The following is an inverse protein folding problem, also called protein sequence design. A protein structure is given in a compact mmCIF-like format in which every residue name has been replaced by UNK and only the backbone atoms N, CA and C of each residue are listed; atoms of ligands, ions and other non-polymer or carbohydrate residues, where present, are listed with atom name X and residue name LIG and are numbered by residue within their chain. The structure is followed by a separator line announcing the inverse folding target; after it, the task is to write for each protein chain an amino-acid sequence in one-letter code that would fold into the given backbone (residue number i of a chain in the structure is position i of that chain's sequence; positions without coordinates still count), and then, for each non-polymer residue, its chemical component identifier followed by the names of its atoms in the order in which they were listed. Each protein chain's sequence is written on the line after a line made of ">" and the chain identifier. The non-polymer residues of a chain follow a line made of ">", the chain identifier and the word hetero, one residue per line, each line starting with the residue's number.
data_IF_023480964879
#
_entry.id   IF_023480964879
#
_cell.length_a   1.000
_cell.length_b   1.000
_cell.length_c   1.000
_cell.angle_alpha   90.00
_cell.angle_beta   90.00
_cell.angle_gamma   90.00
#
_symmetry.space_group_name_H-M   'P 1'
#
loop_
_entity.id
_entity.type
_entity.pdbx_description
1 polymer ?
#
# COMPACT_ATOMS: atom_id res chain seq x y z
N UNK A 1 -3.91 -24.71 -4.11
CA UNK A 1 -5.29 -24.76 -4.86
C UNK A 1 -5.81 -23.73 -6.51
N UNK A 2 -6.80 -23.76 -6.85
CA UNK A 2 -7.25 -22.76 -7.99
C UNK A 2 -7.79 -21.21 -7.74
N UNK A 3 -6.99 -20.26 -8.24
CA UNK A 3 -6.85 -19.32 -8.32
C UNK A 3 -8.94 -18.91 -9.16
N UNK A 4 -9.63 -18.24 -8.05
CA UNK A 4 -10.52 -17.92 -8.47
C UNK A 4 -10.86 -16.33 -8.74
N UNK A 5 -10.22 -15.67 -8.28
CA UNK A 5 -10.40 -14.34 -8.10
C UNK A 5 -8.93 -13.59 -8.35
N UNK A 6 -8.43 -12.61 -9.36
CA UNK A 6 -7.02 -11.94 -9.26
C UNK A 6 -7.77 -10.60 -9.43
N UNK A 7 -6.99 -9.73 -8.64
CA UNK A 7 -7.21 -8.55 -8.38
C UNK A 7 -6.00 -7.24 -8.76
N UNK A 8 -5.84 -6.54 -10.29
CA UNK A 8 -4.64 -6.00 -9.98
C UNK A 8 -4.89 -4.25 -9.02
N UNK A 9 -4.43 -3.66 -8.53
CA UNK A 9 -4.83 -2.51 -7.65
C UNK A 9 -3.73 -1.34 -8.53
N UNK A 10 -2.13 -1.75 -8.65
CA UNK A 10 -1.53 -0.81 -9.67
C UNK A 10 -0.85 -1.43 -10.33
N UNK A 11 0.20 -0.46 -10.82
CA UNK A 11 1.38 -0.57 -12.02
C UNK A 11 2.15 0.57 -11.73
N UNK A 12 3.40 0.37 -11.96
CA UNK A 12 4.35 1.08 -12.54
C UNK A 12 5.40 0.40 -13.27
N UNK A 13 6.05 0.92 -14.36
CA UNK A 13 6.87 0.55 -15.18
C UNK A 13 6.46 -0.74 -16.22
N UNK A 14 6.99 -2.17 -15.64
CA UNK A 14 6.64 -3.24 -16.44
C UNK A 14 5.88 -3.56 -15.04
N UNK A 15 5.57 -3.78 -14.27
CA UNK A 15 5.41 -4.37 -12.96
C UNK A 15 4.00 -3.85 -12.69
N UNK A 16 2.92 -4.84 -12.31
CA UNK A 16 1.66 -4.67 -11.70
C UNK A 16 1.41 -5.54 -10.34
N UNK A 17 0.92 -4.81 -9.45
CA UNK A 17 1.57 -5.52 -8.02
C UNK A 17 -0.48 -6.00 -8.01
N UNK A 18 -0.88 -6.61 -7.10
CA UNK A 18 -2.35 -6.96 -6.95
C UNK A 18 -2.74 -8.02 -5.65
N UNK A 19 -3.08 -8.86 -5.89
CA UNK A 19 -3.46 -9.85 -4.71
C UNK A 19 -4.68 -11.07 -5.30
N UNK A 20 -5.06 -11.93 -4.97
CA UNK A 20 -5.74 -13.13 -5.79
C UNK A 20 -5.98 -13.58 -4.27
N UNK A 21 -7.59 -14.47 -5.14
CA UNK A 21 -8.10 -15.74 -3.50
C UNK A 21 -7.94 -17.12 -4.42
N UNK A 22 -8.02 -18.07 -3.52
CA UNK A 22 -8.43 -19.15 -3.94
C UNK A 22 -9.90 -20.16 -3.76
N UNK A 23 -10.36 -20.48 -5.18
CA UNK A 23 -11.74 -21.08 -4.93
C UNK A 23 -11.63 -22.01 -3.63
N UNK A 24 -12.96 -21.90 -3.30
CA UNK A 24 -13.30 -22.68 -1.74
C UNK A 24 -12.76 -22.17 -0.88
N UNK A 25 -11.86 -21.10 -0.75
CA UNK A 25 -11.10 -20.97 0.60
C UNK A 25 -11.07 -18.89 0.65
N UNK A 26 -12.24 -18.63 1.39
CA UNK A 26 -12.51 -17.13 1.92
C UNK A 26 -11.05 -16.86 2.62
N UNK A 27 -10.55 -15.60 1.95
CA UNK A 27 -9.59 -15.16 3.09
C UNK A 27 -7.74 -15.78 2.79
N UNK A 28 -7.87 -16.79 1.80
CA UNK A 28 -7.00 -17.13 1.06
C UNK A 28 -5.76 -16.13 0.66
N UNK A 29 -6.34 -14.71 0.42
CA UNK A 29 -5.41 -13.37 0.01
C UNK A 29 -4.15 -13.54 0.06
N UNK A 30 -3.08 -13.27 -1.42
CA UNK A 30 -1.49 -12.79 -1.25
C UNK A 30 -1.65 -12.12 -2.10
N UNK A 31 -0.36 -11.68 -1.82
CA UNK A 31 0.26 -10.85 -2.99
C UNK A 31 0.42 -11.32 -4.09
N UNK A 32 0.69 -10.94 -5.07
CA UNK A 32 1.24 -10.92 -6.40
C UNK A 32 1.95 -9.62 -7.08
N UNK A 33 3.09 -9.99 -7.96
CA UNK A 33 3.52 -9.26 -8.95
C UNK A 33 3.50 -10.36 -10.52
N UNK A 34 3.33 -9.30 -11.07
CA UNK A 34 2.65 -9.47 -12.23
C UNK A 34 3.67 -8.69 -13.49
N UNK A 35 4.93 -9.32 -14.05
CA UNK A 35 6.05 -8.51 -14.76
C UNK A 35 5.49 -8.87 -16.49
N UNK A 36 4.88 -7.65 -16.36
CA UNK A 36 4.06 -7.27 -18.11
C UNK A 36 5.31 -7.50 -19.45
N UNK A 37 6.53 -7.38 -19.03
CA UNK A 37 7.49 -7.65 -20.15
C UNK A 37 7.86 -9.17 -20.36
N UNK A 38 8.04 -10.17 -19.23
CA UNK A 38 7.83 -11.90 -19.12
C UNK A 38 6.33 -12.38 -19.22
N UNK A 39 5.78 -11.73 -18.94
CA UNK A 39 4.55 -12.53 -18.71
C UNK A 39 4.13 -13.21 -17.79
N UNK A 40 4.79 -13.12 -16.65
CA UNK A 40 5.20 -14.00 -15.59
C UNK A 40 4.63 -13.20 -14.25
N UNK A 41 4.19 -14.39 -13.87
CA UNK A 41 3.33 -14.36 -12.59
C UNK A 41 4.18 -14.79 -11.04
N UNK A 42 4.31 -14.12 -10.22
CA UNK A 42 5.02 -14.18 -8.91
C UNK A 42 4.02 -14.24 -8.06
N UNK A 43 3.86 -15.66 -7.25
CA UNK A 43 2.67 -15.65 -5.69
C UNK A 43 4.06 -15.29 -5.09
N UNK A 44 3.31 -14.71 -3.98
CA UNK A 44 4.28 -13.86 -2.80
C UNK A 44 3.67 -14.89 -1.59
N UNK A 45 4.63 -14.94 -0.86
CA UNK A 45 4.05 -15.47 0.53
C UNK A 45 4.60 -14.46 2.06
N UNK A 46 3.65 -13.41 1.86
CA UNK A 46 4.49 -12.36 2.77
C UNK A 46 3.54 -12.06 3.76
N UNK A 47 2.71 -13.32 4.02
CA UNK A 47 1.73 -13.38 5.23
C UNK A 47 0.14 -13.64 5.06
N UNK A 48 -0.43 -14.02 5.54
CA UNK A 48 -1.97 -14.51 5.59
C UNK A 48 -2.85 -13.31 5.36
N UNK A 49 -3.56 -13.10 4.19
CA UNK A 49 -4.47 -11.93 3.49
C UNK A 49 -3.92 -11.13 3.42
N UNK A 50 -2.05 -11.00 2.75
CA UNK A 50 -1.34 -10.06 2.01
C UNK A 50 -1.91 -9.80 0.92
N UNK A 51 -1.61 -8.41 0.60
CA UNK A 51 -2.24 -7.38 -0.57
C UNK A 51 -1.26 -6.41 -1.04
N UNK A 52 -1.18 -6.53 -2.14
CA UNK A 52 -0.44 -4.86 -2.71
C UNK A 52 -1.25 -4.19 -3.53
N UNK A 53 -1.14 -2.86 -3.01
CA UNK A 53 -1.62 -2.04 -3.45
C UNK A 53 -1.46 -0.95 -4.33
N UNK A 54 0.33 -0.65 -3.66
CA UNK A 54 1.12 0.59 -4.53
C UNK A 54 2.34 -0.24 -4.87
N UNK A 55 2.70 0.55 -5.74
CA UNK A 55 4.40 0.07 -6.29
C UNK A 55 4.74 1.65 -7.02
N UNK A 56 6.35 1.89 -6.06
CA UNK A 56 6.89 3.08 -6.61
C UNK A 56 8.34 2.31 -7.32
N UNK A 57 8.83 2.91 -8.85
CA UNK A 57 9.74 2.68 -9.43
C UNK A 57 10.80 3.77 -8.60
N UNK A 58 11.87 2.87 -7.76
CA UNK A 58 13.27 3.99 -7.70
C UNK A 58 14.34 4.08 -8.56
N UNK A 59 14.55 5.27 -8.83
CA UNK A 59 15.54 5.79 -10.05
C UNK A 59 15.11 5.98 -10.97
N UNK A 60 13.90 5.88 -11.31
CA UNK A 60 13.30 6.41 -12.56
C UNK A 60 13.28 5.15 -13.43
N UNK A 61 12.43 5.20 -14.99
CA UNK A 61 12.01 4.12 -15.91
C UNK A 61 13.09 3.10 -16.18
N UNK A 62 14.26 3.37 -16.22
CA UNK A 62 15.51 2.44 -16.14
C UNK A 62 15.66 1.09 -14.97
N UNK A 63 15.28 1.67 -13.51
CA UNK A 63 15.67 0.91 -12.86
C UNK A 63 14.46 -0.23 -12.63
N UNK A 64 15.26 -1.73 -12.22
CA UNK A 64 14.67 -2.61 -11.82
C UNK A 64 14.22 -2.26 -10.42
N UNK A 65 14.71 -1.58 -9.24
CA UNK A 65 14.51 -1.02 -8.12
C UNK A 65 13.15 -0.70 -8.04
N UNK A 66 12.02 -1.22 -6.98
CA UNK A 66 10.97 -0.68 -6.77
C UNK A 66 10.33 -0.77 -5.19
N UNK A 67 9.52 -0.04 -4.39
CA UNK A 67 9.01 -0.44 -3.78
C UNK A 67 7.53 -0.54 -3.58
N UNK A 68 6.78 -1.42 -2.78
CA UNK A 68 6.02 -2.28 -2.65
C UNK A 68 5.37 -1.65 -1.53
N UNK A 69 3.67 -1.44 -1.95
CA UNK A 69 2.87 -0.96 -0.20
C UNK A 69 1.52 -1.54 -0.62
N UNK A 70 0.91 -1.89 0.70
CA UNK A 70 0.06 -3.08 0.72
C UNK A 70 -0.26 -3.61 2.35
N UNK A 71 -1.19 -4.44 2.74
CA UNK A 71 -0.93 -4.50 3.84
C UNK A 71 -1.07 -6.06 4.17
N UNK A 72 -1.17 -6.84 5.37
CA UNK A 72 -1.15 -8.20 5.70
C UNK A 72 -1.79 -8.47 7.21
N UNK A 73 -2.29 -9.64 7.46
CA UNK A 73 -2.94 -10.09 9.00
C UNK A 73 -1.54 -10.04 9.76
N UNK A 74 -1.48 -9.73 10.29
CA UNK A 74 0.21 -9.77 11.83
C UNK A 74 -0.14 -10.30 12.62
N UNK A 75 -0.88 -11.69 13.08
CA UNK A 75 -0.50 -12.74 13.59
C UNK A 75 -1.67 -12.54 15.07
N UNK A 76 -1.66 -11.22 15.62
CA UNK A 76 -1.87 -10.89 16.49
C UNK A 76 -3.58 -9.72 16.82
N UNK A 77 -3.75 -8.94 15.75
CA UNK A 77 -4.86 -8.84 15.40
C UNK A 77 -4.82 -7.59 14.10
N UNK A 78 -5.99 -7.90 13.47
CA UNK A 78 -6.22 -6.65 12.09
C UNK A 78 -5.01 -6.10 11.63
N UNK A 79 -5.26 -6.26 10.24
CA UNK A 79 -4.37 -5.49 8.89
C UNK A 79 -3.24 -4.81 9.43
N UNK A 80 -1.80 -4.97 9.64
CA UNK A 80 -0.83 -4.24 9.71
C UNK A 80 -0.60 -3.41 7.90
N UNK A 81 -0.18 -2.40 7.92
CA UNK A 81 0.81 -1.60 6.67
C UNK A 81 2.09 -2.24 6.19
N UNK A 82 2.31 -2.69 4.91
CA UNK A 82 2.91 -3.54 4.74
C UNK A 82 3.72 -2.37 3.71
N UNK A 83 5.56 -2.62 3.96
CA UNK A 83 6.13 -2.04 2.90
C UNK A 83 7.44 -3.48 2.35
N UNK A 84 7.49 -3.55 1.27
CA UNK A 84 8.79 -4.14 0.88
C UNK A 84 9.61 -3.72 -0.43
N UNK A 85 10.82 -4.31 -0.10
CA UNK A 85 11.28 -4.02 -1.58
C UNK A 85 11.76 -4.86 -2.77
N UNK A 86 11.02 -4.78 -4.33
CA UNK A 86 11.32 -5.58 -5.01
C UNK A 86 12.37 -5.03 -6.01
N UNK A 87 12.94 -6.44 -6.44
CA UNK A 87 14.00 -6.13 -7.65
C UNK A 87 13.77 -6.76 -8.56
N UNK A 88 12.90 -6.35 -10.03
CA UNK A 88 12.52 -6.72 -10.89
C UNK A 88 13.78 -7.87 -11.92
N UNK A 89 14.41 -7.63 -11.65
CA UNK A 89 15.77 -8.14 -12.28
C UNK A 89 15.77 -9.64 -11.71
N UNK A 90 15.67 -9.62 -10.80
CA UNK A 90 15.87 -11.06 -9.92
C UNK A 90 15.03 -12.13 -9.29
N UNK A 91 13.13 -11.18 -9.06
CA UNK A 91 12.06 -11.13 -8.53
C UNK A 91 12.39 -11.06 -6.97
N UNK A 92 13.83 -10.75 -6.23
CA UNK A 92 14.14 -10.99 -5.19
C UNK A 92 12.57 -9.93 -4.35
N UNK A 93 12.11 -9.99 -3.23
CA UNK A 93 10.93 -9.40 -2.51
C UNK A 93 12.14 -9.19 -0.94
N UNK A 94 12.72 -7.99 -0.09
CA UNK A 94 13.28 -7.55 0.91
C UNK A 94 12.59 -6.74 1.44
N UNK A 95 13.26 -6.41 2.32
CA UNK A 95 12.75 -5.67 3.47
C UNK A 95 11.93 -5.33 4.00
N UNK A 96 10.74 -6.57 4.10
CA UNK A 96 9.27 -6.76 4.29
C UNK A 96 9.37 -6.82 5.69
N UNK A 97 8.61 -4.65 6.07
CA UNK A 97 8.53 -4.53 6.89
C UNK A 97 6.92 -4.14 7.50
N UNK A 98 6.50 -4.18 8.59
CA UNK A 98 5.22 -4.03 9.06
C UNK A 98 5.06 -3.09 9.65
N UNK A 99 3.60 -2.17 9.79
CA UNK A 99 4.06 -0.57 9.56
C UNK A 99 2.45 -0.48 10.32
N UNK A 100 1.73 0.16 11.68
CA UNK A 100 0.91 0.60 12.31
C UNK A 100 0.74 1.67 12.60
N UNK A 101 -0.71 2.63 12.02
CA UNK A 101 -1.04 3.99 12.49
C UNK A 101 -0.83 4.41 14.02
N UNK A 102 0.25 5.59 13.55
CA UNK A 102 0.65 6.08 14.83
C UNK A 102 1.62 5.31 15.80
N UNK A 103 2.07 4.08 15.20
CA UNK A 103 3.25 3.21 15.94
C UNK A 103 2.22 2.67 16.85
N UNK A 104 0.84 2.19 16.70
CA UNK A 104 0.00 1.46 17.90
C UNK A 104 -0.09 0.18 17.28
N UNK A 105 0.53 -1.22 17.51
CA UNK A 105 -0.20 -2.25 17.54
C UNK A 105 -1.03 -2.57 17.53
N UNK A 106 -2.07 -3.14 16.68
CA UNK A 106 -3.74 -3.32 16.63
C UNK A 106 -4.51 -2.84 16.24
N UNK A 107 -3.91 -1.66 15.33
CA UNK A 107 -5.01 -0.63 14.92
C UNK A 107 -4.74 -0.83 13.59
N UNK A 108 -5.98 -1.45 12.47
CA UNK A 108 -6.10 -1.39 11.08
C UNK A 108 -4.90 -0.55 10.35
N UNK A 109 -4.37 -0.75 9.58
CA UNK A 109 -3.96 -0.05 8.99
C UNK A 109 -3.43 -0.62 7.10
N UNK A 110 -3.46 -0.23 6.45
CA UNK A 110 -3.59 -0.35 4.79
C UNK A 110 -2.66 0.56 4.67
N UNK A 111 -1.45 0.43 3.55
CA UNK A 111 -1.46 1.04 2.23
C UNK A 111 -1.82 1.39 1.10
N UNK A 112 -2.84 2.14 0.74
CA UNK A 112 -2.99 1.74 -1.01
C UNK A 112 -2.31 2.53 -1.92
N UNK A 113 -1.54 3.93 -1.56
CA UNK A 113 -0.91 4.22 -3.06
C UNK A 113 0.64 4.95 -1.94
N UNK A 114 2.10 5.11 -2.87
CA UNK A 114 3.07 5.31 -2.65
C UNK A 114 3.75 6.30 -3.90
N UNK A 115 4.53 7.08 -3.56
CA UNK A 115 5.14 7.87 -4.33
C UNK A 115 6.36 7.98 -3.41
N UNK A 116 7.28 8.35 -4.66
CA UNK A 116 8.96 8.72 -4.18
C UNK A 116 8.90 10.06 -3.71
N UNK A 117 9.09 10.84 -2.59
CA UNK A 117 9.95 12.38 -2.10
C UNK A 117 10.92 12.44 -1.69
N UNK A 118 11.55 13.48 -1.90
CA UNK A 118 13.07 13.76 -1.17
C UNK A 118 13.74 12.90 0.07
N UNK A 119 14.26 12.01 0.10
CA UNK A 119 14.65 11.04 1.56
C UNK A 119 13.98 9.83 1.76
N UNK A 120 12.76 9.67 0.84
CA UNK A 120 11.60 8.55 1.20
C UNK A 120 10.79 8.39 0.32
N UNK A 121 9.56 8.08 0.93
CA UNK A 121 8.25 8.19 0.71
C UNK A 121 7.05 8.87 1.17
N UNK A 122 5.71 9.49 0.72
CA UNK A 122 4.85 8.98 1.11
C UNK A 122 3.91 8.34 0.80
N UNK A 123 2.80 8.01 1.59
CA UNK A 123 1.82 7.05 1.25
C UNK A 123 0.50 7.58 1.58
N UNK A 124 -0.50 6.88 1.07
CA UNK A 124 -2.00 6.79 1.01
C UNK A 124 -1.55 5.83 2.12
N UNK A 125 -2.56 5.82 3.37
CA UNK A 125 -3.17 4.91 4.30
C UNK A 125 -4.26 4.84 4.40
N UNK A 126 -5.13 3.82 4.92
CA UNK A 126 -6.40 3.82 5.59
C UNK A 126 -6.48 3.04 7.24
N UNK A 127 -6.72 3.55 7.53
CA UNK A 127 -7.43 3.21 9.39
C UNK A 127 -8.29 3.25 9.91
N UNK A 128 -8.64 3.14 10.97
CA UNK A 128 -9.85 2.86 11.58
C UNK A 128 -9.98 4.77 12.40
N UNK A 129 -9.33 5.19 12.34
CA UNK A 129 -9.07 6.94 12.65
C UNK A 129 -9.89 7.09 10.66
N UNK A 130 -9.63 6.27 9.74
CA UNK A 130 -10.03 7.22 8.35
C UNK A 130 -9.00 6.97 7.24
N UNK A 131 -8.81 8.14 6.62
CA UNK A 131 -7.52 8.00 5.91
C UNK A 131 -6.55 9.05 6.12
N UNK A 132 -5.38 8.62 6.31
CA UNK A 132 -4.12 9.25 6.71
C UNK A 132 -2.84 9.28 5.60
N UNK A 133 -2.24 10.21 5.73
CA UNK A 133 -0.85 10.31 5.16
C UNK A 133 0.19 10.00 6.07
N UNK A 134 0.96 9.33 5.41
CA UNK A 134 2.10 8.62 6.13
C UNK A 134 4.10 9.46 5.21
N UNK A 135 4.68 9.69 5.99
CA UNK A 135 5.84 9.92 5.54
C UNK A 135 7.35 8.89 6.41
N UNK A 136 7.45 8.10 5.59
CA UNK A 136 8.49 6.79 5.47
C UNK A 136 9.80 7.37 5.00
N UNK A 137 11.43 7.78 5.89
CA UNK A 137 12.53 7.67 5.32
C UNK A 137 13.01 6.52 4.43
N UNK A 138 13.46 6.65 3.62
CA UNK A 138 14.69 5.29 3.39
C UNK A 138 16.02 6.15 4.07
N UNK A 139 16.22 5.01 4.42
CA UNK A 139 17.65 5.06 5.74
C UNK A 139 18.81 4.62 4.84
N UNK A 140 20.05 5.15 4.90
CA UNK A 140 21.44 4.97 4.56
C UNK A 140 21.66 3.63 4.17
N UNK A 141 21.27 2.52 4.59
CA UNK A 141 21.43 1.04 4.85
C UNK A 141 20.72 0.51 3.37
N UNK A 142 19.44 1.31 3.29
CA UNK A 142 18.58 1.02 2.24
C UNK A 142 16.94 0.51 2.94
N UNK A 143 17.30 0.94 4.31
CA UNK A 143 15.79 0.08 5.31
C UNK A 143 14.63 1.81 4.84
N UNK A 144 13.59 0.67 5.92
CA UNK A 144 12.84 1.63 5.98
C UNK A 144 12.43 2.44 7.21
N UNK A 145 12.66 3.80 7.64
CA UNK A 145 12.65 4.78 8.44
C UNK A 145 11.43 4.50 9.25
N UNK A 146 11.03 5.60 10.54
CA UNK A 146 10.04 5.37 11.87
C UNK A 146 9.45 6.16 10.63
N UNK A 147 7.56 5.75 10.88
CA UNK A 147 6.59 6.23 10.10
C UNK A 147 5.89 7.49 10.89
N UNK A 148 5.73 8.25 10.43
CA UNK A 148 5.35 9.94 10.15
C UNK A 148 3.98 10.24 10.20
N UNK A 149 3.11 9.97 10.68
CA UNK A 149 1.90 10.07 10.69
C UNK A 149 1.39 11.40 10.47
N UNK A 150 0.08 11.41 9.46
CA UNK A 150 -0.65 13.11 9.41
C UNK A 150 -1.62 12.34 9.25
N UNK A 151 -2.88 12.58 10.04
CA UNK A 151 -4.61 11.86 9.92
C UNK A 151 -4.85 13.30 8.43
N UNK A 152 -5.66 12.52 7.31
CA UNK A 152 -5.82 13.45 7.05
C UNK A 152 -6.81 14.33 7.00
N UNK A 153 -7.17 15.76 7.80
CA UNK A 153 -8.80 15.99 7.92
C UNK A 153 -9.97 15.58 7.47
N UNK A 154 -10.98 14.68 7.83
CA UNK A 154 -11.40 13.90 7.19
C UNK A 154 -12.44 14.95 6.82
N UNK A 155 -13.03 15.59 5.36
CA UNK A 155 -13.88 16.13 5.04
C UNK A 155 -14.97 15.79 5.23
N UNK A 156 -15.23 14.70 5.50
CA UNK A 156 -16.37 13.99 6.22
C UNK A 156 -16.61 14.02 7.44
N UNK A 157 -17.21 15.07 8.19
CA UNK A 157 -17.62 15.28 9.81
C UNK A 157 -18.20 13.55 10.45
N UNK A 158 -18.78 12.96 10.03
CA UNK A 158 -19.26 11.64 9.90
C UNK A 158 -18.69 10.63 9.01
N UNK A 159 -18.38 9.71 9.05
CA UNK A 159 -18.74 8.11 7.80
C UNK A 159 -16.92 8.14 7.78
N UNK A 160 -16.95 7.32 7.03
CA UNK A 160 -15.90 6.03 6.49
C UNK A 160 -15.30 7.18 5.45
N UNK A 161 -13.89 7.23 5.63
CA UNK A 161 -12.86 7.87 4.72
C UNK A 161 -11.72 7.30 4.51
N UNK A 162 -11.60 7.16 3.43
CA UNK A 162 -10.41 5.75 2.70
C UNK A 162 -9.21 6.88 2.12
N UNK A 163 -8.15 6.37 2.05
CA UNK A 163 -6.87 6.16 1.08
C UNK A 163 -6.96 6.04 0.20
N UNK A 164 -6.44 6.20 -0.99
CA UNK A 164 -6.91 5.79 -2.15
C UNK A 164 -5.45 5.76 -3.15
N UNK A 165 -4.82 6.93 -3.66
CA UNK A 165 -3.53 7.04 -3.92
C UNK A 165 -3.26 8.58 -3.77
N UNK A 166 -1.99 8.42 -4.01
CA UNK A 166 -0.94 9.57 -3.03
C UNK A 166 -0.38 10.38 -4.56
N UNK A 167 0.32 10.86 -5.07
CA UNK A 167 1.18 11.54 -5.97
C UNK A 167 1.73 13.04 -4.90
N UNK A 168 3.05 13.26 -4.94
CA UNK A 168 3.96 14.01 -3.90
C UNK A 168 3.02 14.13 -2.43
N UNK A 169 2.41 15.32 -2.56
CA UNK A 169 1.77 15.63 -0.92
C UNK A 169 0.69 15.81 -1.37
N UNK A 170 -0.18 15.48 -2.57
CA UNK A 170 -1.81 15.17 -2.60
C UNK A 170 -2.00 13.74 -2.33
N UNK A 171 -3.15 13.62 -1.59
CA UNK A 171 -3.91 11.74 -0.74
C UNK A 171 -4.83 12.26 -1.80
N UNK A 172 -5.36 11.57 -2.33
CA UNK A 172 -6.77 10.85 -3.18
C UNK A 172 -7.13 10.06 -2.65
N UNK A 173 -8.88 10.27 -2.28
CA UNK A 173 -9.92 9.17 -1.82
C UNK A 173 -10.91 9.30 -1.76
N UNK A 174 -11.72 8.75 -1.09
CA UNK A 174 -13.41 8.70 -1.12
C UNK A 174 -13.64 8.96 0.88
N UNK A 175 -15.03 9.46 0.74
CA UNK A 175 -15.58 9.40 1.77
C UNK A 175 -17.16 9.27 1.43
N UNK A 176 -17.71 8.97 2.91
CA UNK A 176 -19.48 8.95 2.53
C UNK A 176 -20.03 9.39 3.93
N UNK A 177 -20.13 11.10 3.07
CA UNK A 177 -20.91 12.22 4.43
C UNK A 177 -22.42 11.44 4.64
N UNK A 178 -22.20 11.60 6.23
CA UNK A 178 -24.14 11.56 6.20
C UNK A 178 -25.55 11.71 5.89
N UNK A 179 -25.26 12.85 4.63
CA UNK A 179 -26.04 13.52 4.33
C UNK A 179 -26.36 13.48 2.36
N UNK A 180 -25.07 12.35 2.40
CA UNK A 180 -24.76 12.24 0.49
C UNK A 180 -24.59 11.31 0.05
N UNK A 181 -24.12 10.87 -0.90
CA UNK A 181 -24.02 9.57 -1.77
C UNK A 181 -22.14 9.52 -1.38
N UNK A 182 -21.04 8.73 -1.79
CA UNK A 182 -20.17 8.50 -1.52
C UNK A 182 -19.47 9.83 -2.68
N UNK A 183 -18.56 9.93 -2.13
CA UNK A 183 -17.96 11.73 -2.86
C UNK A 183 -16.64 11.07 -2.84
N UNK A 184 -15.64 12.05 -3.58
CA UNK A 184 -14.31 11.57 -3.61
C UNK A 184 -13.73 12.94 -2.89
N UNK A 185 -12.10 13.13 -2.55
CA UNK A 185 -11.73 13.87 -2.11
C UNK A 185 -10.31 14.46 -2.33
N UNK A 186 -9.51 15.52 -2.60
CA UNK A 186 -8.16 15.71 -2.09
C UNK A 186 -7.67 16.78 -1.39
N UNK A 187 -7.02 15.95 -0.33
CA UNK A 187 -6.58 16.55 0.38
C UNK A 187 -4.74 16.65 0.32
N UNK A 188 -4.12 18.15 0.33
CA UNK A 188 -2.69 18.11 -0.29
C UNK A 188 -2.02 18.71 1.61
N UNK A 189 -1.44 18.04 1.83
CA UNK A 189 -0.17 18.57 3.18
C UNK A 189 0.20 19.99 2.59
N UNK A 190 0.13 20.99 3.70
CA UNK A 190 0.63 22.37 3.76
C UNK A 190 1.96 21.89 4.01
N UNK A 191 3.26 22.48 3.33
CA UNK A 191 4.50 22.24 4.11
C UNK A 191 5.03 23.63 4.91
#
# INVERSE_FOLDING_TARGET
>A
GTVANTLAHSTMGEVVVGNYDLAGQPGSGNGFIYNVRTGAFQVLDLGPLATLYGIWQNGGPGSTAYTLAGGFKDGDGINAGLLADYDAATGAVTRVTALSYDNKPGIVTHFEGITGVPGGYALAATTDAGAAFVHIDRLADGGFGPARWLAATNPAAVGLCTANSILDNNLVGIYHPAAAGVQSYVATLNR
#
